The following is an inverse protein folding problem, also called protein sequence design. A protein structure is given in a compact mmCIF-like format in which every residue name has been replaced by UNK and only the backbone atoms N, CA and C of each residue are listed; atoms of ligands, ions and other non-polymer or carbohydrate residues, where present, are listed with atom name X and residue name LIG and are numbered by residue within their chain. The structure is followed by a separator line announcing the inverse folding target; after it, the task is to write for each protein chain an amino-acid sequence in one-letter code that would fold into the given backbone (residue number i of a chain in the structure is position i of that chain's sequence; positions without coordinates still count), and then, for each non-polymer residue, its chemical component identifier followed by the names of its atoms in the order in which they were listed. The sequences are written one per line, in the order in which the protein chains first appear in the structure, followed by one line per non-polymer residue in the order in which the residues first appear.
data_IF_414832255569
#
_entry.id   IF_414832255569
#
_cell.length_a   1.000
_cell.length_b   1.000
_cell.length_c   1.000
_cell.angle_alpha   90.00
_cell.angle_beta   90.00
_cell.angle_gamma   90.00
#
_symmetry.space_group_name_H-M   'P 1'
#
loop_
_entity.id
_entity.type
_entity.pdbx_description
1 polymer ?
#
# COMPACT_ATOMS: atom_id res chain seq x y z
N UNK A 1 -13.58 -13.06 -15.20
CA UNK A 1 -14.66 -12.82 -14.28
C UNK A 1 -14.95 -11.55 -13.21
N UNK A 2 -14.83 -10.48 -13.12
CA UNK A 2 -14.87 -9.82 -12.23
C UNK A 2 -15.66 -9.89 -10.79
N UNK A 3 -14.99 -10.77 -9.76
CA UNK A 3 -15.31 -11.04 -8.41
C UNK A 3 -15.30 -9.34 -8.15
N UNK A 4 -16.66 -8.55 -8.04
CA UNK A 4 -17.06 -6.98 -7.12
C UNK A 4 -16.73 -7.63 -6.02
N UNK A 5 -16.02 -7.54 -4.96
CA UNK A 5 -15.85 -7.70 -3.76
C UNK A 5 -17.18 -6.59 -2.83
N UNK A 6 -17.78 -7.02 -2.43
CA UNK A 6 -19.00 -5.87 -1.56
C UNK A 6 -17.66 -5.13 -0.52
N UNK A 7 -17.62 -3.84 -0.97
CA UNK A 7 -16.79 -2.77 0.00
C UNK A 7 -17.09 -3.36 1.84
N UNK A 8 -16.81 -4.09 2.09
CA UNK A 8 -16.80 -3.94 3.31
C UNK A 8 -16.34 -2.95 4.09
N UNK A 9 -16.94 -2.33 5.54
CA UNK A 9 -16.17 -1.05 6.12
C UNK A 9 -14.90 -1.51 6.76
N UNK A 10 -13.83 -0.45 6.24
CA UNK A 10 -12.66 -0.76 6.51
C UNK A 10 -12.37 -0.38 8.37
N UNK A 11 -12.53 -1.62 8.68
CA UNK A 11 -11.95 -0.86 10.25
C UNK A 11 -10.56 -1.13 10.83
N UNK A 12 -10.61 0.08 11.19
CA UNK A 12 -8.96 0.31 11.54
C UNK A 12 -8.85 -0.06 13.07
N UNK A 13 -7.71 -0.67 13.60
CA UNK A 13 -7.62 -0.79 15.26
C UNK A 13 -6.16 -0.44 15.31
N UNK A 14 -6.20 0.69 16.24
CA UNK A 14 -5.12 0.82 16.48
C UNK A 14 -4.03 0.34 17.97
N UNK A 15 -3.50 -0.70 17.32
CA UNK A 15 -2.97 -1.51 18.36
C UNK A 15 -1.69 -0.73 19.26
N UNK A 16 -0.51 0.11 18.74
CA UNK A 16 -0.20 0.71 19.77
C UNK A 16 0.65 2.64 18.80
N UNK A 17 0.78 2.88 20.21
CA UNK A 17 0.98 4.62 19.93
C UNK A 17 2.51 4.72 20.26
N UNK A 18 3.41 5.09 19.17
CA UNK A 18 4.69 5.73 19.70
C UNK A 18 5.49 7.21 19.89
N UNK A 19 6.27 7.46 20.52
CA UNK A 19 6.93 8.85 20.59
C UNK A 19 8.17 8.23 20.33
N UNK A 20 8.52 9.03 18.96
CA UNK A 20 9.90 8.68 18.78
C UNK A 20 10.75 9.68 19.21
N UNK A 21 12.06 8.46 20.31
CA UNK A 21 13.25 8.98 21.56
C UNK A 21 14.21 8.55 20.48
N UNK A 22 15.35 8.76 20.79
CA UNK A 22 16.94 7.95 20.51
C UNK A 22 17.52 7.29 20.89
N UNK A 23 17.59 5.93 20.51
CA UNK A 23 17.97 4.71 20.96
C UNK A 23 16.79 3.80 21.45
N UNK A 24 17.09 2.52 21.15
CA UNK A 24 16.32 1.26 21.76
C UNK A 24 14.82 1.28 21.06
N UNK A 25 14.36 1.88 20.21
CA UNK A 25 12.98 2.36 19.50
C UNK A 25 13.26 1.20 18.28
N UNK A 26 14.12 0.95 17.87
CA UNK A 26 13.95 0.01 16.50
C UNK A 26 13.36 -1.39 16.76
N UNK A 27 13.75 -1.86 17.73
CA UNK A 27 13.62 -3.38 18.06
C UNK A 27 12.05 -3.56 18.18
N UNK A 28 11.78 -2.61 19.60
CA UNK A 28 10.13 -2.35 20.08
C UNK A 28 9.17 -2.14 18.64
N UNK A 29 9.77 -1.23 17.77
CA UNK A 29 8.61 -0.81 16.57
C UNK A 29 8.67 -1.84 15.76
N UNK A 30 9.73 -2.60 15.59
CA UNK A 30 9.63 -3.92 14.47
C UNK A 30 8.82 -4.62 15.32
N UNK A 31 9.14 -5.11 16.17
CA UNK A 31 8.61 -6.55 17.42
C UNK A 31 6.50 -5.82 16.98
N UNK A 32 6.15 -4.43 17.05
CA UNK A 32 4.77 -4.30 17.41
C UNK A 32 4.45 -4.55 16.10
N UNK A 33 5.43 -4.09 14.97
CA UNK A 33 4.38 -3.93 13.58
C UNK A 33 4.82 -5.05 12.86
N UNK A 34 5.42 -6.37 13.22
CA UNK A 34 5.31 -7.45 12.61
C UNK A 34 4.11 -8.07 13.08
N UNK A 35 3.63 -8.32 14.49
CA UNK A 35 2.55 -8.19 14.94
C UNK A 35 1.46 -7.42 14.51
N UNK A 36 1.26 -6.81 14.23
CA UNK A 36 0.08 -5.81 13.35
C UNK A 36 0.18 -6.12 12.22
N UNK A 37 0.88 -6.53 11.36
CA UNK A 37 1.02 -6.82 10.12
C UNK A 37 -0.13 -8.64 9.92
N UNK A 38 0.57 -9.43 10.94
CA UNK A 38 0.27 -10.63 10.70
C UNK A 38 -1.54 -10.69 11.50
N UNK A 39 -1.72 -9.90 12.76
CA UNK A 39 -2.74 -10.26 13.16
C UNK A 39 -3.85 -9.39 11.92
N UNK A 40 -3.28 -8.09 11.51
CA UNK A 40 -4.06 -7.25 10.53
C UNK A 40 -4.07 -8.25 9.31
N UNK A 41 -4.13 -9.46 9.01
CA UNK A 41 -4.14 -10.24 7.66
C UNK A 41 -3.01 -9.63 6.58
N UNK A 42 -2.01 -9.15 7.05
CA UNK A 42 -0.87 -8.91 6.02
C UNK A 42 -0.93 -7.71 5.60
N UNK A 43 -2.02 -7.25 6.32
CA UNK A 43 -2.44 -5.40 6.03
C UNK A 43 -1.73 -4.29 7.14
N UNK A 44 -1.10 -3.29 7.37
CA UNK A 44 -0.77 -2.66 8.18
C UNK A 44 -1.03 -1.50 7.65
N UNK A 45 -1.15 0.04 8.69
CA UNK A 45 -1.64 1.14 8.25
C UNK A 45 -0.98 1.53 9.40
N UNK A 46 0.17 3.15 8.99
CA UNK A 46 1.08 3.81 9.68
C UNK A 46 0.75 4.70 9.36
N UNK A 47 0.15 5.68 10.75
CA UNK A 47 -0.01 7.61 11.22
C UNK A 47 0.38 8.21 11.80
N UNK A 48 1.23 8.56 10.47
CA UNK A 48 2.16 9.53 11.64
C UNK A 48 1.57 10.93 11.75
N UNK A 49 1.44 11.73 13.34
CA UNK A 49 0.99 12.66 13.57
C UNK A 49 1.94 13.60 13.56
N UNK A 50 1.69 14.72 12.42
CA UNK A 50 2.61 16.09 12.55
C UNK A 50 2.29 17.23 13.67
N UNK A 51 3.25 17.76 14.03
CA UNK A 51 3.21 18.81 14.80
C UNK A 51 2.69 19.68 14.03
N UNK A 52 1.77 20.62 14.59
CA UNK A 52 1.28 21.60 13.75
C UNK A 52 2.21 23.27 13.08
N UNK A 53 3.77 22.98 13.86
CA UNK A 53 4.63 23.68 13.45
C UNK A 53 5.69 23.35 12.78
N UNK A 54 5.48 22.13 12.16
CA UNK A 54 6.43 22.01 10.63
C UNK A 54 5.83 21.73 9.54
N UNK A 55 4.56 22.82 9.78
CA UNK A 55 4.03 22.55 7.66
C UNK A 55 5.35 23.18 7.15
N UNK A 56 5.91 22.86 6.19
CA UNK A 56 6.06 23.03 4.77
C UNK A 56 5.11 22.92 3.77
N UNK A 57 5.16 23.74 2.67
CA UNK A 57 4.09 24.06 1.88
C UNK A 57 4.34 22.39 1.10
N UNK A 58 3.04 21.40 1.02
CA UNK A 58 3.02 20.17 0.02
C UNK A 58 3.61 20.75 -1.27
N UNK A 59 4.64 20.09 -1.56
CA UNK A 59 4.65 19.16 -3.13
C UNK A 59 3.86 18.03 -3.29
N UNK A 60 2.80 18.35 -3.83
CA UNK A 60 1.96 17.64 -4.78
C UNK A 60 1.77 16.33 -4.87
N UNK A 61 0.92 15.97 -3.77
CA UNK A 61 0.53 14.07 -3.62
C UNK A 61 -1.35 14.18 -3.06
N UNK A 62 -1.95 13.96 -3.88
CA UNK A 62 -3.72 13.68 -4.18
C UNK A 62 -4.71 13.67 -2.80
N UNK A 63 -5.20 14.76 -3.02
CA UNK A 63 -5.87 15.22 -1.66
C UNK A 63 -7.33 14.01 -1.82
N UNK A 64 -7.08 13.07 -1.29
CA UNK A 64 -8.62 12.55 -1.12
C UNK A 64 -9.36 13.23 0.16
N UNK A 65 -10.09 13.56 -0.56
CA UNK A 65 -11.38 14.59 0.32
C UNK A 65 -11.57 12.89 0.98
N UNK A 66 -11.68 13.54 2.22
CA UNK A 66 -12.26 13.00 3.18
C UNK A 66 -13.03 14.18 4.27
N UNK A 67 -14.03 14.38 4.60
CA UNK A 67 -14.59 15.49 5.77
C UNK A 67 -14.74 15.09 6.86
N UNK A 68 -13.45 15.52 7.88
CA UNK A 68 -13.87 15.77 9.16
C UNK A 68 -13.14 16.83 9.78
N UNK A 69 -13.47 17.85 10.54
CA UNK A 69 -12.96 18.83 11.06
C UNK A 69 -11.83 18.45 11.98
N UNK A 70 -10.79 19.42 12.11
CA UNK A 70 -9.87 19.42 12.71
C UNK A 70 -8.70 18.41 12.94
N UNK A 71 -8.47 17.83 11.95
CA UNK A 71 -6.80 16.65 12.57
C UNK A 71 -6.34 17.24 12.32
N UNK A 72 -4.87 17.52 13.03
CA UNK A 72 -3.80 17.78 12.54
C UNK A 72 -2.64 17.25 11.14
N UNK A 73 -2.12 17.84 10.89
CA UNK A 73 -1.33 17.17 9.34
C UNK A 73 -0.99 15.71 9.72
N UNK A 74 -1.80 14.75 9.00
CA UNK A 74 -1.60 13.41 9.59
C UNK A 74 -1.44 12.78 8.08
N UNK A 75 0.31 12.11 7.84
CA UNK A 75 0.50 11.26 6.90
C UNK A 75 0.21 9.98 7.38
N UNK A 76 -0.21 9.21 6.42
CA UNK A 76 -1.23 7.62 6.35
C UNK A 76 -0.29 7.15 5.07
N UNK A 77 0.53 6.17 5.74
CA UNK A 77 1.13 5.19 4.86
C UNK A 77 0.59 3.76 4.89
N UNK A 78 -0.12 2.44 3.96
CA UNK A 78 -0.34 1.46 3.74
C UNK A 78 0.78 0.65 3.17
N UNK A 79 0.88 -0.57 3.63
CA UNK A 79 1.06 -1.24 3.39
C UNK A 79 1.08 -2.83 3.35
N UNK A 80 1.22 -3.75 2.70
CA UNK A 80 0.78 -5.11 2.43
C UNK A 80 1.35 -6.00 2.16
N UNK A 81 1.28 -6.80 1.72
CA UNK A 81 2.27 -7.97 1.37
C UNK A 81 1.71 -8.49 -0.62
N UNK A 82 0.26 -7.75 -0.65
CA UNK A 82 -0.46 -8.61 -2.14
C UNK A 82 0.30 -7.35 -2.69
N UNK A 83 0.41 -8.36 -4.02
CA UNK A 83 0.51 -7.60 -5.42
C UNK A 83 -0.93 -6.71 -5.87
N UNK A 84 -1.26 -5.65 -4.99
CA UNK A 84 -2.12 -5.50 -5.11
C UNK A 84 -2.46 -3.26 -5.29
N UNK A 85 -3.36 -3.02 -6.16
CA UNK A 85 -3.19 -1.70 -6.69
C UNK A 85 -5.09 -1.17 -6.30
N UNK A 86 -5.44 -0.17 -6.45
CA UNK A 86 -6.36 0.40 -7.10
C UNK A 86 -7.85 -0.22 -7.57
N UNK A 87 -7.66 -1.11 -6.32
CA UNK A 87 -8.65 -2.38 -6.28
C UNK A 87 -8.65 -3.83 -7.28
N UNK A 88 -7.39 -3.41 -7.47
CA UNK A 88 -7.30 -4.98 -8.75
C UNK A 88 -5.85 -5.84 -7.83
N UNK A 89 -5.85 -6.47 -7.58
CA UNK A 89 -5.00 -8.02 -6.98
C UNK A 89 -4.41 -8.50 -8.04
N UNK A 90 -2.92 -8.24 -8.91
CA UNK A 90 -2.27 -8.67 -9.56
C UNK A 90 -1.68 -10.06 -9.09
N UNK A 91 -0.97 -10.92 -10.12
CA UNK A 91 -0.41 -12.22 -9.76
C UNK A 91 1.59 -11.85 -9.34
N UNK A 92 1.91 -12.82 -8.16
CA UNK A 92 3.17 -12.43 -8.52
C UNK A 92 4.37 -12.22 -9.14
N UNK A 93 5.22 -11.39 -9.38
CA UNK A 93 5.65 -10.83 -10.58
C UNK A 93 6.44 -12.20 -10.84
N UNK A 94 6.69 -13.18 -11.69
CA UNK A 94 7.63 -14.41 -12.46
C UNK A 94 8.33 -13.77 -13.79
N UNK A 95 9.63 -14.04 -14.34
CA UNK A 95 10.58 -14.17 -15.18
C UNK A 95 9.76 -14.14 -16.42
N UNK A 96 8.78 -15.15 -16.26
CA UNK A 96 7.90 -15.55 -17.25
C UNK A 96 7.04 -14.09 -18.14
N UNK A 97 6.87 -13.26 -17.01
CA UNK A 97 5.59 -12.25 -17.49
C UNK A 97 6.52 -11.16 -17.88
N UNK A 98 7.94 -11.25 -17.62
CA UNK A 98 8.96 -10.45 -19.04
C UNK A 98 9.61 -10.99 -20.13
N UNK A 99 8.91 -12.05 -20.85
CA UNK A 99 8.75 -13.00 -22.19
C UNK A 99 8.05 -12.91 -22.80
N UNK A 100 8.80 -12.10 -24.19
CA UNK A 100 7.76 -12.10 -25.42
C UNK A 100 7.50 -13.62 -26.20
N UNK A 101 8.66 -14.65 -25.53
CA UNK A 101 8.14 -15.87 -26.03
C UNK A 101 7.31 -16.67 -25.02
N UNK A 102 6.57 -16.07 -23.78
CA UNK A 102 5.55 -16.58 -23.57
C UNK A 102 4.25 -16.06 -23.31
N UNK A 103 3.54 -16.44 -23.60
CA UNK A 103 2.11 -16.22 -23.68
C UNK A 103 1.45 -15.65 -22.37
N UNK A 104 2.09 -15.85 -20.95
CA UNK A 104 1.87 -15.13 -20.06
C UNK A 104 1.89 -13.42 -20.22
N UNK A 105 3.51 -13.19 -20.99
CA UNK A 105 4.03 -11.71 -20.69
C UNK A 105 4.17 -11.03 -22.34
N UNK A 106 3.27 -11.70 -23.52
CA UNK A 106 2.98 -11.27 -24.34
C UNK A 106 1.68 -10.40 -24.11
N UNK A 107 1.63 -9.38 -24.85
CA UNK A 107 0.30 -8.83 -25.40
C UNK A 107 -0.41 -9.37 -25.58
N UNK A 108 -1.64 -9.58 -25.45
CA UNK A 108 -3.04 -10.50 -26.68
C UNK A 108 -3.72 -9.69 -27.20
N UNK A 109 -3.19 -8.26 -27.63
CA UNK A 109 -3.24 -7.77 -29.01
C UNK A 109 -2.49 -7.77 -29.61
N UNK A 110 -0.72 -7.87 -29.45
CA UNK A 110 -0.02 -7.84 -30.18
C UNK A 110 0.57 -8.65 -30.47
N UNK A 111 0.31 -10.16 -30.47
CA UNK A 111 0.90 -11.43 -30.37
C UNK A 111 2.02 -12.04 -31.23
N UNK A 112 1.80 -11.91 -32.74
CA UNK A 112 3.04 -11.58 -33.01
C UNK A 112 4.16 -10.59 -33.47
N UNK A 113 3.62 -9.38 -32.81
CA UNK A 113 4.83 -8.26 -33.33
C UNK A 113 6.06 -8.26 -32.40
N UNK A 114 5.99 -8.85 -30.78
CA UNK A 114 7.23 -8.45 -30.64
C UNK A 114 7.62 -7.24 -29.87
N UNK A 115 6.53 -6.27 -29.90
CA UNK A 115 6.91 -4.84 -29.69
C UNK A 115 5.98 -4.45 -27.93
N UNK A 116 6.07 -5.17 -27.85
CA UNK A 116 4.76 -5.02 -26.54
C UNK A 116 4.57 -6.09 -25.49
N UNK A 117 4.90 -5.95 -24.11
CA UNK A 117 4.89 -6.82 -23.30
C UNK A 117 3.01 -6.57 -22.30
N UNK A 118 2.89 -7.92 -22.24
CA UNK A 118 1.65 -7.34 -20.96
C UNK A 118 2.16 -7.38 -19.62
N UNK A 119 1.95 -5.13 -19.28
CA UNK A 119 2.00 -5.52 -17.90
C UNK A 119 0.22 -6.31 -17.16
N UNK A 120 0.87 -7.04 -16.37
CA UNK A 120 -0.13 -7.53 -15.36
C UNK A 120 0.08 -6.55 -14.33
#
# INVERSE_FOLDING_TARGET
MNLSYPKKKDITIIAERFKIKKGEMRERLSDSLEMCFKEGEQRIRVIEQLDKSKAEPASTSKKSKSSTADIPSTNIYDFNQFYECCGVRYEEPEPRFFSFNNPFGACPVCQDSQKCMALI
#
